data_IF_126867139734
#
_entry.id   IF_126867139734
#
_cell.length_a   1.000
_cell.length_b   1.000
_cell.length_c   1.000
_cell.angle_alpha   90.00
_cell.angle_beta   90.00
_cell.angle_gamma   90.00
#
_symmetry.space_group_name_H-M   'P 1'
#
loop_
_entity.id
_entity.type
_entity.pdbx_description
1 polymer ?
#
# COMPACT_ATOMS: atom_id res chain seq x y z
N UNK A 1 4.57 -5.71 24.16
CA UNK A 1 4.00 -5.69 23.57
C UNK A 1 3.34 -5.45 22.59
N UNK A 2 3.49 -4.99 22.29
CA UNK A 2 3.25 -4.59 20.48
C UNK A 2 3.73 -5.30 19.73
N UNK A 3 4.59 -6.46 19.92
CA UNK A 3 5.20 -7.08 18.88
C UNK A 3 4.75 -7.81 17.73
N UNK A 4 3.41 -8.84 18.78
CA UNK A 4 2.39 -9.22 18.27
C UNK A 4 1.65 -9.20 17.31
N UNK A 5 1.60 -7.74 17.10
CA UNK A 5 0.26 -6.91 16.24
C UNK A 5 0.52 -6.68 14.82
N UNK A 6 -0.72 -7.32 13.99
CA UNK A 6 -0.53 -7.66 12.82
C UNK A 6 -0.89 -6.50 12.18
N UNK A 7 -0.41 -5.94 11.26
CA UNK A 7 -0.46 -4.92 10.25
C UNK A 7 -0.81 -5.22 9.08
N UNK A 8 -2.05 -4.86 9.26
CA UNK A 8 -2.79 -5.04 7.90
C UNK A 8 -2.44 -4.02 6.32
N UNK A 9 -2.25 -4.85 5.77
CA UNK A 9 -1.19 -4.15 4.80
C UNK A 9 -2.41 -4.20 3.15
N UNK A 10 -3.28 -2.99 2.26
CA UNK A 10 -3.88 -3.72 1.33
C UNK A 10 -3.24 -3.47 0.02
N UNK A 11 -3.24 -4.07 -1.02
CA UNK A 11 -2.25 -3.79 -2.10
C UNK A 11 -3.19 -3.85 -3.44
N UNK A 12 -3.35 -2.63 -4.05
CA UNK A 12 -3.90 -2.29 -5.58
C UNK A 12 -3.05 -2.33 -6.37
N UNK A 13 -3.15 -3.90 -7.18
CA UNK A 13 -1.76 -4.32 -8.14
C UNK A 13 -2.71 -5.09 -8.83
N UNK A 14 -2.99 -5.37 -10.46
CA UNK A 14 -3.47 -5.73 -11.02
C UNK A 14 -2.72 -6.98 -11.40
N UNK A 15 -1.56 -6.58 -11.68
CA UNK A 15 -0.33 -7.67 -12.30
C UNK A 15 -0.09 -8.39 -10.84
N UNK A 16 -0.31 -9.59 -11.56
CA UNK A 16 0.12 -10.91 -10.65
C UNK A 16 1.55 -11.24 -10.15
N UNK A 17 2.19 -10.83 -10.87
CA UNK A 17 3.50 -10.74 -10.55
C UNK A 17 4.33 -9.69 -9.25
N UNK A 18 3.73 -8.92 -10.03
CA UNK A 18 4.01 -7.66 -8.77
C UNK A 18 3.56 -7.81 -7.83
N UNK A 19 2.30 -8.03 -7.74
CA UNK A 19 1.42 -8.58 -6.67
C UNK A 19 1.38 -9.37 -5.70
N UNK A 20 1.96 -10.47 -6.34
CA UNK A 20 2.43 -11.59 -5.67
C UNK A 20 4.02 -11.51 -4.83
N UNK A 21 4.99 -10.67 -5.66
CA UNK A 21 6.06 -10.66 -4.91
C UNK A 21 6.02 -9.42 -4.33
N UNK A 22 4.99 -8.59 -3.89
CA UNK A 22 4.94 -7.57 -2.99
C UNK A 22 4.80 -8.46 -1.80
N UNK A 23 3.50 -9.13 -1.87
CA UNK A 23 3.29 -9.69 -0.92
C UNK A 23 3.89 -11.00 -0.45
N UNK A 24 4.89 -11.64 -1.16
CA UNK A 24 5.51 -12.42 -0.32
C UNK A 24 6.53 -11.53 0.07
N UNK A 25 7.42 -10.51 0.00
CA UNK A 25 8.45 -9.48 0.22
C UNK A 25 7.76 -8.93 1.46
N UNK A 26 6.32 -8.40 1.96
CA UNK A 26 6.18 -8.10 2.89
C UNK A 26 5.78 -9.30 4.05
N UNK A 27 5.50 -10.22 3.59
CA UNK A 27 5.52 -11.39 4.69
C UNK A 27 6.99 -11.80 4.95
N UNK A 28 8.02 -11.16 4.82
CA UNK A 28 9.17 -11.85 4.92
C UNK A 28 10.18 -10.45 5.86
N UNK A 29 9.12 -9.35 6.40
CA UNK A 29 9.65 -8.11 6.92
C UNK A 29 10.11 -9.18 8.30
N UNK A 30 11.02 -8.60 9.00
CA UNK A 30 11.48 -9.40 10.20
C UNK A 30 11.05 -8.07 11.25
N UNK A 31 10.70 -7.26 11.16
CA UNK A 31 10.71 -5.51 12.05
C UNK A 31 9.42 -5.57 12.06
N UNK A 32 8.31 -6.23 11.02
CA UNK A 32 6.68 -6.04 11.29
C UNK A 32 6.19 -7.48 10.82
N UNK A 33 5.12 -7.33 11.69
CA UNK A 33 3.53 -8.89 11.41
C UNK A 33 2.75 -8.35 10.01
N UNK A 34 3.57 -8.15 9.09
CA UNK A 34 2.24 -7.56 7.78
C UNK A 34 0.99 -8.75 7.58
N UNK A 35 0.07 -8.63 7.61
CA UNK A 35 -1.31 -9.53 6.77
C UNK A 35 -1.56 -8.51 5.43
N UNK A 36 -1.14 -9.29 4.43
CA UNK A 36 -1.55 -8.65 3.05
C UNK A 36 -3.08 -8.82 2.41
N UNK A 37 -3.62 -7.80 2.17
CA UNK A 37 -5.11 -7.96 1.76
C UNK A 37 -5.00 -7.36 0.08
N UNK A 38 -5.06 -8.50 -0.40
CA UNK A 38 -5.00 -8.33 -2.03
C UNK A 38 -6.10 -7.81 -2.75
N UNK A 39 -5.93 -6.55 -3.47
CA UNK A 39 -7.21 -5.73 -4.01
C UNK A 39 -7.02 -6.14 -5.67
N UNK A 40 -7.69 -6.18 -6.44
CA UNK A 40 -7.90 -6.71 -7.90
C UNK A 40 -8.81 -5.81 -8.49
N UNK A 41 -9.64 -4.99 -8.08
CA UNK A 41 -10.67 -3.66 -8.45
C UNK A 41 -11.05 -3.06 -7.79
N UNK A 42 -11.42 -1.77 -8.61
CA UNK A 42 -11.79 -1.00 -7.53
C UNK A 42 -12.44 -0.96 -6.55
N UNK A 43 -13.16 -1.53 -6.96
CA UNK A 43 -14.93 -1.77 -5.91
C UNK A 43 -14.16 -3.03 -4.93
N UNK A 44 -13.35 -3.74 -4.91
CA UNK A 44 -12.75 -4.46 -3.96
C UNK A 44 -12.04 -3.26 -3.07
N UNK A 45 -11.10 -2.11 -3.58
CA UNK A 45 -10.77 -1.75 -2.56
C UNK A 45 -11.67 -0.78 -1.68
N UNK A 46 -13.08 -0.19 -2.51
CA UNK A 46 -13.57 0.51 -1.31
C UNK A 46 -14.05 -0.48 -0.23
N UNK A 47 -14.96 -1.63 -0.57
CA UNK A 47 -14.86 -2.64 0.27
C UNK A 47 -13.97 -3.03 1.60
N UNK A 48 -12.67 -3.20 0.64
CA UNK A 48 -11.53 -2.76 1.83
C UNK A 48 -11.23 -2.03 2.82
N UNK A 49 -11.69 -0.94 2.24
CA UNK A 49 -11.76 0.23 2.96
C UNK A 49 -12.48 0.44 4.22
N UNK A 50 -13.62 0.05 3.40
CA UNK A 50 -15.35 -0.09 4.29
C UNK A 50 -15.12 -0.58 5.33
N UNK A 51 -14.86 -2.09 5.33
CA UNK A 51 -14.87 -3.14 6.05
C UNK A 51 -13.60 -3.35 6.94
N UNK A 52 -12.90 -3.35 6.25
CA UNK A 52 -11.38 -3.83 7.00
C UNK A 52 -10.64 -2.94 7.41
N UNK A 53 -10.81 -1.62 6.99
CA UNK A 53 -10.09 -0.34 7.59
C UNK A 53 -8.10 -1.03 7.66
N UNK A 54 -7.57 -1.13 6.06
CA UNK A 54 -6.36 -1.54 6.33
C UNK A 54 -5.76 -0.89 7.16
N UNK A 55 -4.37 -0.62 7.60
CA UNK A 55 -3.38 0.17 8.10
C UNK A 55 -2.78 1.19 7.06
N UNK A 56 -2.91 0.42 5.94
CA UNK A 56 -1.97 1.09 4.78
C UNK A 56 -2.61 0.53 3.61
N UNK A 57 -2.34 1.50 2.42
CA UNK A 57 -2.92 1.11 1.55
C UNK A 57 -1.61 1.27 0.30
N UNK A 58 -1.12 0.32 -0.28
CA UNK A 58 0.06 0.61 -2.00
C UNK A 58 -0.71 0.51 -3.24
N UNK A 59 -1.08 1.26 -3.28
CA UNK A 59 -1.53 1.57 -4.88
C UNK A 59 -0.63 1.96 -5.86
N UNK A 60 -0.70 1.18 -6.89
CA UNK A 60 -0.25 1.49 -8.24
C UNK A 60 -1.00 2.98 -9.01
N UNK A 61 -0.20 4.22 -9.18
CA UNK A 61 -0.98 5.18 -9.08
C UNK A 61 -1.79 5.27 -10.62
N UNK A 62 -1.80 4.26 -11.31
CA UNK A 62 -2.29 3.30 -12.48
C UNK A 62 -3.80 2.47 -11.98
N UNK A 63 -3.88 1.89 -11.00
CA UNK A 63 -5.27 1.40 -10.79
C UNK A 63 -6.37 2.22 -10.52
N UNK A 64 -7.49 1.38 -11.96
CA UNK A 64 -8.53 2.02 -11.85
C UNK A 64 -8.50 3.02 -12.50
N UNK A 65 -7.44 2.94 -13.46
CA UNK A 65 -7.72 4.05 -14.87
C UNK A 65 -6.70 5.64 -14.31
N UNK A 66 -6.06 5.58 -12.95
CA UNK A 66 -6.31 6.59 -12.22
C UNK A 66 -6.42 6.26 -11.17
N UNK A 67 -5.36 6.09 -10.07
CA UNK A 67 -6.06 6.27 -8.97
C UNK A 67 -5.72 7.71 -7.88
N UNK A 68 -7.05 8.14 -7.90
CA UNK A 68 -7.28 10.37 -7.22
C UNK A 68 -7.17 9.85 -5.93
N UNK A 69 -5.96 10.33 -5.60
CA UNK A 69 -5.83 10.60 -4.06
C UNK A 69 -6.61 11.56 -3.09
N UNK A 70 -6.72 12.14 -3.99
CA UNK A 70 -7.88 13.74 -3.15
C UNK A 70 -8.82 12.66 -3.21
N UNK A 71 -9.51 12.39 -4.09
CA UNK A 71 -10.70 12.14 -3.78
C UNK A 71 -11.16 11.19 -2.68
N UNK A 72 -9.74 9.79 -2.58
CA UNK A 72 -9.61 8.68 -1.76
C UNK A 72 -9.96 9.32 -0.74
N UNK A 73 -8.84 10.47 0.05
CA UNK A 73 -8.89 11.18 1.20
C UNK A 73 -9.85 11.35 1.79
N UNK A 74 -10.70 12.28 0.98
CA UNK A 74 -12.19 12.34 1.16
C UNK A 74 -12.92 11.61 1.31
N UNK A 75 -12.99 10.12 0.43
CA UNK A 75 -13.56 9.24 0.99
C UNK A 75 -13.50 8.57 2.07
N UNK A 76 -11.86 8.80 2.90
CA UNK A 76 -11.70 7.71 3.81
C UNK A 76 -11.57 9.07 5.22
N UNK A 77 -12.58 9.82 5.07
CA UNK A 77 -12.68 11.16 6.11
C UNK A 77 -12.55 10.87 7.67
N UNK A 78 -11.77 10.82 8.35
CA UNK A 78 -11.99 10.19 9.78
C UNK A 78 -11.05 9.21 9.87
N UNK A 79 -10.66 8.52 8.67
CA UNK A 79 -9.75 7.09 8.99
C UNK A 79 -8.36 7.48 8.60
N UNK A 80 -7.46 6.55 9.13
CA UNK A 80 -5.94 6.78 9.49
C UNK A 80 -5.35 5.17 8.45
N UNK A 81 -5.37 5.88 6.93
CA UNK A 81 -5.09 4.66 6.06
C UNK A 81 -3.57 5.43 5.47
N UNK A 82 -2.65 5.12 5.84
CA UNK A 82 -1.08 5.39 5.34
C UNK A 82 -1.37 5.21 3.79
N UNK A 83 -1.25 5.69 2.56
CA UNK A 83 -0.89 5.93 1.05
C UNK A 83 0.36 6.20 0.76
N UNK A 84 0.40 4.74 -0.10
CA UNK A 84 1.88 4.33 -0.51
C UNK A 84 1.48 3.92 -2.02
N UNK A 85 2.36 5.38 -2.84
CA UNK A 85 2.89 4.72 -4.48
C UNK A 85 3.64 3.48 -4.59
N UNK A 86 2.71 2.94 -4.83
CA UNK A 86 3.40 1.26 -5.92
C UNK A 86 4.07 1.74 -7.32
N UNK A 87 5.70 2.40 -7.20
CA UNK A 87 6.18 2.68 -8.78
C UNK A 87 7.12 1.48 -9.10
N UNK A 88 6.25 1.14 -10.34
CA UNK A 88 6.47 -0.04 -11.60
C UNK A 88 7.04 0.56 -12.58
N UNK A 89 7.06 1.74 -12.43
CA UNK A 89 7.65 2.49 -14.09
C UNK A 89 7.69 4.27 -13.55
N UNK A 90 8.72 5.00 -14.78
CA UNK A 90 8.33 6.20 -14.15
C UNK A 90 7.18 7.01 -13.74
N UNK A 91 6.88 7.77 -12.36
CA UNK A 91 6.08 8.70 -12.19
C UNK A 91 6.76 9.99 -11.48
N UNK A 92 5.62 10.91 -11.95
CA UNK A 92 6.14 12.25 -11.92
C UNK A 92 6.31 12.82 -10.37
N UNK A 93 7.26 13.60 -10.30
CA UNK A 93 7.80 13.90 -8.80
C UNK A 93 6.00 14.32 -8.05
N UNK A 94 5.63 15.49 -8.79
CA UNK A 94 4.54 15.88 -8.30
C UNK A 94 3.46 14.97 -7.84
N UNK A 95 3.65 14.12 -8.60
CA UNK A 95 2.27 12.76 -8.57
C UNK A 95 2.86 12.17 -6.95
N UNK A 96 3.76 11.94 -6.93
CA UNK A 96 4.69 10.76 -5.45
C UNK A 96 4.03 11.60 -4.31
N UNK A 97 4.44 13.33 -4.67
CA UNK A 97 4.41 13.86 -2.89
C UNK A 97 3.07 14.04 -2.60
N UNK A 98 2.30 13.51 -3.48
CA UNK A 98 0.83 13.47 -3.01
C UNK A 98 0.37 12.33 -1.74
N UNK A 99 1.06 11.31 -1.97
CA UNK A 99 1.50 10.43 -1.62
C UNK A 99 2.39 10.03 0.22
N UNK A 100 1.69 9.52 0.92
CA UNK A 100 2.47 9.44 2.39
C UNK A 100 3.91 8.84 1.92
N UNK A 101 4.43 8.17 1.28
CA UNK A 101 5.14 6.96 0.93
C UNK A 101 5.32 6.36 -0.64
N UNK A 102 6.21 6.18 -0.98
CA UNK A 102 6.53 5.49 -2.41
C UNK A 102 7.77 3.93 -1.97
N UNK A 103 7.01 3.11 -2.66
CA UNK A 103 7.95 2.18 -2.40
C UNK A 103 8.27 1.80 -4.20
N UNK A 104 9.41 1.46 -4.67
CA UNK A 104 9.67 0.76 -5.77
C UNK A 104 9.90 -0.64 -6.04
N UNK A 105 9.36 -1.30 -6.84
CA UNK A 105 9.51 -2.72 -7.79
C UNK A 105 10.85 -2.96 -7.54
N UNK A 106 12.09 -2.31 -7.07
CA UNK A 106 13.30 -2.48 -7.06
C UNK A 106 13.89 -2.52 -5.67
N UNK A 107 13.32 -1.68 -4.96
CA UNK A 107 13.28 -1.73 -3.05
C UNK A 107 13.70 -3.57 -2.65
N UNK A 108 14.45 -3.22 -2.03
CA UNK A 108 15.31 -4.17 -1.31
C UNK A 108 14.54 -4.69 -0.42
N UNK A 109 15.04 -5.66 0.51
CA UNK A 109 13.85 -5.97 1.66
C UNK A 109 14.15 -4.83 2.78
N UNK A 110 15.24 -4.57 3.34
CA UNK A 110 15.68 -3.80 4.00
C UNK A 110 15.31 -1.88 4.03
N UNK A 111 15.02 -1.77 2.55
CA UNK A 111 14.80 -0.52 2.06
C UNK A 111 13.12 -0.65 2.47
N UNK A 112 12.55 -1.52 2.26
CA UNK A 112 11.13 -1.89 2.44
C UNK A 112 10.76 -1.67 3.60
N UNK A 113 11.49 -2.35 4.51
CA UNK A 113 11.13 -2.57 5.79
C UNK A 113 11.82 -1.04 6.65
N UNK A 114 12.58 -0.58 5.98
CA UNK A 114 12.60 0.81 6.74
C UNK A 114 11.34 1.84 6.79
N UNK A 115 10.74 2.15 5.25
CA UNK A 115 9.88 2.35 5.05
C UNK A 115 8.39 2.19 5.71
N UNK A 116 8.27 0.95 5.76
CA UNK A 116 6.80 0.34 6.46
C UNK A 116 7.06 0.87 8.29
N UNK A 117 8.16 0.71 8.52
CA UNK A 117 8.68 1.08 10.08
C UNK A 117 8.39 2.59 9.65
N UNK A 118 8.35 3.27 8.96
CA UNK A 118 8.46 4.74 9.27
C UNK A 118 7.26 5.39 9.42
N UNK A 119 6.26 4.61 9.14
CA UNK A 119 4.96 4.67 8.93
C UNK A 119 3.85 4.39 9.94
N UNK A 120 4.20 3.65 10.85
CA UNK A 120 4.01 2.95 11.81
C UNK A 120 3.13 4.04 13.00
#
# INVERSE_FOLDING_TARGET
MKNNEVVRIAIAETSVIIRGGLTAALKRLSNVKVQPIELLSVEALHDCVRTQCPEMLIVNPAFGDYFDVAKFREEISGKRIRLIALVTSFVDASLLAKYDESISIFDDLETLSKKIAGLL
#
